data_IF_078285974035
#
_entry.id   IF_078285974035
#
_cell.length_a   1.000
_cell.length_b   1.000
_cell.length_c   1.000
_cell.angle_alpha   90.00
_cell.angle_beta   90.00
_cell.angle_gamma   90.00
#
_symmetry.space_group_name_H-M   'P 1'
#
loop_
_entity.id
_entity.type
_entity.pdbx_description
1 polymer ?
#
# COMPACT_ATOMS: atom_id res chain seq x y z
N UNK A 1 11.79 6.66 -9.46
CA UNK A 1 10.45 6.99 -9.54
C UNK A 1 10.00 8.06 -9.69
N UNK A 2 10.42 8.95 -8.78
CA UNK A 2 10.21 10.07 -8.29
C UNK A 2 10.63 11.28 -9.17
N UNK A 3 12.02 10.60 -9.59
CA UNK A 3 12.96 11.98 -10.47
C UNK A 3 12.62 11.54 -11.77
N UNK A 4 12.16 10.76 -12.25
CA UNK A 4 11.47 10.35 -13.73
C UNK A 4 10.24 10.16 -14.44
N UNK A 5 9.10 10.59 -13.41
CA UNK A 5 8.36 10.58 -13.71
C UNK A 5 7.19 11.78 -14.14
N UNK A 6 6.40 11.32 -15.19
CA UNK A 6 6.00 12.67 -15.74
C UNK A 6 4.37 12.80 -15.35
N UNK A 7 3.66 13.54 -16.36
CA UNK A 7 2.20 14.12 -15.99
C UNK A 7 1.10 12.33 -16.06
N UNK A 8 1.64 11.41 -17.07
CA UNK A 8 0.76 10.79 -16.82
C UNK A 8 0.62 9.66 -15.55
N UNK A 9 1.95 9.46 -15.24
CA UNK A 9 2.90 9.00 -13.95
C UNK A 9 1.98 9.25 -13.22
N UNK A 10 1.68 10.60 -12.24
CA UNK A 10 1.15 11.61 -11.06
C UNK A 10 -0.60 11.19 -11.62
N UNK A 11 -1.02 11.46 -12.91
CA UNK A 11 -2.17 11.32 -12.93
C UNK A 11 -3.00 9.76 -12.85
N UNK A 12 -1.95 9.00 -12.68
CA UNK A 12 -2.14 7.41 -12.48
C UNK A 12 -2.12 7.37 -10.79
N UNK A 13 -0.81 7.49 -10.47
CA UNK A 13 -1.36 7.52 -8.76
C UNK A 13 -2.59 8.09 -8.13
N UNK A 14 -2.74 9.79 -8.88
CA UNK A 14 -4.24 10.71 -8.32
C UNK A 14 -5.28 9.45 -8.67
N UNK A 15 -5.04 8.47 -10.02
CA UNK A 15 -6.74 7.92 -9.67
C UNK A 15 -6.45 6.76 -9.40
N UNK A 16 -5.55 5.88 -8.79
CA UNK A 16 -5.17 4.94 -7.80
C UNK A 16 -5.11 4.89 -6.87
N UNK A 17 -5.32 6.29 -6.27
CA UNK A 17 -5.74 6.61 -5.03
C UNK A 17 -7.08 6.59 -4.64
N UNK A 18 -7.58 8.22 -5.58
CA UNK A 18 -9.18 7.74 -5.57
C UNK A 18 -9.75 6.82 -5.57
N UNK A 19 -9.45 5.63 -6.51
CA UNK A 19 -10.32 4.33 -6.27
C UNK A 19 -10.30 3.66 -5.08
N UNK A 20 -8.69 3.70 -4.70
CA UNK A 20 -8.51 2.80 -3.31
C UNK A 20 -9.23 4.17 -1.74
N UNK A 21 -9.68 4.97 -1.97
CA UNK A 21 -10.04 6.13 -0.83
C UNK A 21 -11.53 5.56 -0.89
N UNK A 22 -12.06 5.37 -2.22
CA UNK A 22 -13.74 4.87 -1.89
C UNK A 22 -13.89 4.14 -1.58
N UNK A 23 -13.26 3.08 -1.76
CA UNK A 23 -13.27 1.49 -1.44
C UNK A 23 -13.53 1.62 0.26
N UNK A 24 -12.39 2.42 0.87
CA UNK A 24 -11.93 2.47 2.06
C UNK A 24 -13.56 3.29 2.88
N UNK A 25 -13.88 4.18 2.20
CA UNK A 25 -15.01 5.11 2.69
C UNK A 25 -16.24 4.53 2.53
N UNK A 26 -16.72 3.10 1.47
CA UNK A 26 -17.53 2.49 1.49
C UNK A 26 -17.78 1.20 2.40
N UNK A 27 -16.55 0.62 2.99
CA UNK A 27 -16.33 -0.21 3.82
C UNK A 27 -16.61 0.42 5.25
N UNK A 28 -16.46 1.48 5.55
CA UNK A 28 -17.14 2.32 7.00
C UNK A 28 -16.54 1.65 8.09
N UNK A 29 -15.51 0.60 8.27
CA UNK A 29 -14.69 0.39 9.36
C UNK A 29 -15.47 -1.38 9.40
N UNK A 30 -16.99 -1.22 9.54
CA UNK A 30 -17.54 -2.40 9.63
C UNK A 30 -17.71 -3.72 8.88
N UNK A 31 -16.56 -3.82 8.21
CA UNK A 31 -17.11 -5.41 7.37
C UNK A 31 -15.45 -5.38 6.55
N UNK A 32 -14.64 -5.63 6.73
CA UNK A 32 -13.08 -5.91 6.15
C UNK A 32 -12.72 -7.10 6.11
N UNK A 33 -14.14 -8.08 5.54
CA UNK A 33 -13.63 -9.06 4.87
C UNK A 33 -14.30 -9.93 3.76
N UNK A 34 -15.58 -8.83 3.33
CA UNK A 34 -15.91 -8.79 1.89
C UNK A 34 -15.01 -8.25 1.10
N UNK A 35 -13.85 -7.14 1.38
CA UNK A 35 -13.36 -6.41 0.44
C UNK A 35 -12.32 -6.92 0.91
N UNK A 36 -11.64 -7.71 1.17
CA UNK A 36 -10.33 -7.80 1.56
C UNK A 36 -9.31 -8.16 0.26
N UNK A 37 -10.16 -8.97 -0.64
CA UNK A 37 -9.41 -9.30 -1.95
C UNK A 37 -9.53 -8.09 -2.99
N UNK A 38 -10.52 -7.60 -2.84
CA UNK A 38 -10.94 -5.87 -3.72
C UNK A 38 -10.15 -4.90 -3.35
N UNK A 39 -10.02 -4.73 -2.13
CA UNK A 39 -9.21 -3.84 -0.93
C UNK A 39 -7.52 -4.14 -1.53
N UNK A 40 -7.55 -5.46 -0.94
CA UNK A 40 -5.74 -5.69 -1.62
C UNK A 40 -5.11 -5.74 -3.17
N UNK A 41 -6.15 -5.80 -3.90
CA UNK A 41 -5.87 -5.37 -4.88
C UNK A 41 -5.71 -4.17 -5.90
N UNK A 42 -6.80 -2.86 -5.24
CA UNK A 42 -6.58 -1.28 -5.35
C UNK A 42 -5.29 -0.99 -4.43
N UNK A 43 -5.04 -1.71 -3.40
CA UNK A 43 -3.92 -1.01 -2.61
C UNK A 43 -2.53 -1.20 -3.55
N UNK A 44 -2.51 -2.41 -3.80
CA UNK A 44 -1.04 -3.25 -4.81
C UNK A 44 -1.28 -2.15 -5.98
N UNK A 45 -2.23 -1.69 -6.62
CA UNK A 45 -2.22 -1.12 -8.04
C UNK A 45 -1.90 0.55 -7.13
N UNK A 46 -2.24 0.98 -5.99
CA UNK A 46 -2.10 2.53 -5.91
C UNK A 46 -0.27 2.27 -5.57
N UNK A 47 -0.05 1.39 -4.97
CA UNK A 47 1.82 1.23 -4.62
C UNK A 47 2.14 0.84 -5.96
N UNK A 48 1.66 0.17 -6.67
CA UNK A 48 2.56 0.25 -8.09
C UNK A 48 2.78 1.45 -8.57
N UNK A 49 1.75 2.22 -8.99
CA UNK A 49 1.64 3.43 -9.68
C UNK A 49 2.42 4.33 -9.00
N UNK A 50 2.93 4.24 -8.03
CA UNK A 50 4.17 5.01 -7.04
C UNK A 50 5.27 4.82 -7.69
N UNK A 51 5.28 3.71 -8.31
CA UNK A 51 6.82 2.83 -8.76
C UNK A 51 7.05 3.05 -10.03
N UNK A 52 5.90 2.92 -10.75
CA UNK A 52 5.60 2.66 -11.80
C UNK A 52 6.61 3.55 -12.87
N UNK A 53 7.27 4.58 -12.65
CA UNK A 53 8.28 5.58 -13.64
C UNK A 53 9.72 5.05 -13.41
N UNK A 54 9.69 4.16 -12.15
CA UNK A 54 10.63 3.62 -12.27
C UNK A 54 11.89 2.49 -13.43
N UNK A 55 13.02 3.01 -13.80
CA UNK A 55 13.90 2.13 -14.55
C UNK A 55 14.36 1.10 -14.45
N UNK A 56 14.41 0.61 -13.32
CA UNK A 56 15.18 -0.32 -12.88
C UNK A 56 13.81 -1.74 -13.13
N UNK A 57 13.85 -2.14 -14.26
CA UNK A 57 12.95 -3.51 -13.98
C UNK A 57 13.51 -4.83 -12.59
N UNK A 58 14.08 -4.78 -12.85
CA UNK A 58 14.76 -6.05 -11.91
C UNK A 58 14.04 -5.59 -10.24
N UNK A 59 14.13 -4.61 -9.75
CA UNK A 59 13.80 -3.72 -8.04
C UNK A 59 12.25 -4.09 -8.37
N UNK A 60 11.32 -3.84 -9.65
CA UNK A 60 9.91 -3.39 -10.29
C UNK A 60 9.84 -5.30 -9.77
N UNK A 61 10.32 -6.16 -10.42
CA UNK A 61 10.11 -8.07 -10.11
C UNK A 61 10.21 -8.28 -8.60
N UNK A 62 11.43 -7.56 -8.20
CA UNK A 62 12.00 -8.28 -6.78
C UNK A 62 10.56 -7.74 -5.93
N UNK A 63 10.05 -6.67 -6.14
CA UNK A 63 8.90 -5.90 -5.20
C UNK A 63 8.00 -6.63 -5.55
N UNK A 64 7.28 -6.89 -6.68
CA UNK A 64 6.85 -7.57 -6.78
C UNK A 64 6.41 -9.18 -6.41
N UNK A 65 7.49 -9.92 -6.59
CA UNK A 65 7.77 -11.14 -5.66
C UNK A 65 7.24 -11.05 -4.53
N UNK A 66 7.86 -9.87 -3.48
CA UNK A 66 8.25 -9.82 -1.87
C UNK A 66 6.91 -9.36 -2.13
N UNK A 67 5.55 -8.51 -2.61
CA UNK A 67 4.55 -8.70 -2.09
C UNK A 67 3.63 -9.48 -2.08
N UNK A 68 4.11 -10.57 -2.78
CA UNK A 68 3.10 -11.23 -3.22
C UNK A 68 3.33 -12.40 -2.11
N UNK A 69 4.26 -12.96 -1.55
CA UNK A 69 5.21 -13.59 -0.24
C UNK A 69 4.57 -12.92 0.85
N UNK A 70 4.76 -11.73 1.04
CA UNK A 70 3.72 -10.79 2.04
C UNK A 70 2.29 -10.82 2.16
N UNK A 71 1.78 -10.81 1.45
CA UNK A 71 0.24 -11.01 1.01
C UNK A 71 -0.31 -11.95 1.54
N UNK A 72 0.34 -13.87 1.46
CA UNK A 72 -0.14 -14.78 2.42
C UNK A 72 0.25 -14.74 4.20
N UNK A 73 1.15 -13.70 4.55
CA UNK A 73 0.67 -13.34 5.94
C UNK A 73 -0.13 -12.51 6.41
N UNK A 74 -0.18 -11.29 5.45
CA UNK A 74 -1.20 -10.32 5.73
C UNK A 74 -2.71 -10.97 5.69
N UNK A 75 -2.78 -11.92 4.93
CA UNK A 75 -4.21 -12.36 4.72
C UNK A 75 -4.33 -13.05 5.92
N UNK A 76 -3.49 -14.16 6.47
CA UNK A 76 -3.77 -15.01 7.47
C UNK A 76 -4.07 -14.31 8.72
N UNK A 77 -3.11 -13.10 8.98
CA UNK A 77 -3.33 -12.16 9.78
C UNK A 77 -4.91 -11.23 10.06
N UNK A 78 -5.24 -10.88 8.72
CA UNK A 78 -6.60 -10.22 8.84
C UNK A 78 -7.89 -11.23 8.88
N UNK A 79 -7.64 -12.49 8.20
CA UNK A 79 -8.87 -13.34 8.93
C UNK A 79 -8.71 -13.51 10.38
N UNK A 80 -7.73 -13.10 11.12
CA UNK A 80 -7.76 -14.11 12.85
C UNK A 80 -8.22 -12.63 13.13
N UNK A 81 -8.19 -11.66 12.61
CA UNK A 81 -8.63 -10.20 13.62
C UNK A 81 -9.68 -9.71 12.76
N UNK A 82 -11.02 -9.41 13.39
CA UNK A 82 -11.92 -8.57 13.48
C UNK A 82 -11.30 -7.10 13.16
N UNK A 83 -10.59 -6.42 14.12
CA UNK A 83 -9.83 -5.03 13.87
C UNK A 83 -9.38 -4.77 12.51
N UNK A 84 -10.02 -3.90 11.20
CA UNK A 84 -9.37 -3.12 10.72
C UNK A 84 -7.75 -2.63 10.74
N UNK A 85 -6.70 -2.74 9.95
CA UNK A 85 -5.50 -1.76 10.69
C UNK A 85 -6.38 -0.29 10.04
N UNK A 86 -6.16 0.72 10.58
CA UNK A 86 -5.96 2.36 10.56
C UNK A 86 -5.69 2.39 8.68
N UNK A 87 -6.39 1.71 7.82
CA UNK A 87 -6.06 1.07 6.44
C UNK A 87 -5.57 2.99 5.55
N UNK A 88 -6.05 3.83 6.12
CA UNK A 88 -6.30 5.38 5.27
C UNK A 88 -5.67 6.05 4.90
N UNK A 89 -4.95 6.30 6.17
CA UNK A 89 -4.22 7.75 6.74
C UNK A 89 -3.15 7.81 6.49
N UNK A 90 -2.09 6.96 5.89
CA UNK A 90 -0.58 6.82 5.71
C UNK A 90 -0.41 7.23 4.17
N UNK A 91 -1.65 6.39 3.70
CA UNK A 91 -1.74 6.44 2.18
C UNK A 91 -1.87 7.87 1.14
N UNK A 92 -2.71 8.76 2.05
CA UNK A 92 -3.17 10.24 2.01
C UNK A 92 -1.04 10.81 1.69
N UNK A 93 -0.61 10.87 2.73
CA UNK A 93 0.02 11.74 3.41
C UNK A 93 1.62 10.93 2.72
N UNK A 94 1.24 9.97 2.21
CA UNK A 94 2.41 9.31 0.58
C UNK A 94 2.20 9.20 -0.76
N UNK A 95 1.09 9.82 -0.99
CA UNK A 95 0.44 10.11 -2.26
C UNK A 95 1.25 11.86 -2.30
N UNK A 96 0.97 12.96 -1.08
CA UNK A 96 1.43 13.82 -1.39
C UNK A 96 2.74 13.86 -1.31
N UNK A 97 3.11 13.36 -0.51
CA UNK A 97 4.94 13.57 -0.66
C UNK A 97 5.17 12.84 -2.27
N UNK A 98 4.67 11.98 -2.35
CA UNK A 98 5.32 11.70 -4.50
C UNK A 98 5.45 12.99 -5.04
N UNK A 99 4.10 12.94 -5.27
CA UNK A 99 3.15 14.44 -5.63
C UNK A 99 4.15 15.63 -5.62
N UNK A 100 4.64 15.67 -4.31
CA UNK A 100 5.57 17.20 -4.21
C UNK A 100 7.01 16.63 -4.55
N UNK A 101 7.09 15.76 -4.64
CA UNK A 101 8.80 15.48 -5.45
C UNK A 101 9.79 15.19 -4.49
N UNK A 102 8.81 15.06 -3.01
CA UNK A 102 9.74 14.98 -1.77
C UNK A 102 10.62 13.36 -1.52
N UNK A 103 11.35 13.04 -1.97
CA UNK A 103 11.97 11.90 -2.02
C UNK A 103 12.55 11.06 0.01
N UNK A 104 12.69 12.52 0.18
CA UNK A 104 13.18 12.48 1.40
C UNK A 104 11.85 11.35 2.36
N UNK A 105 11.10 12.41 2.40
CA UNK A 105 9.13 12.52 3.30
C UNK A 105 8.76 11.15 2.39
N UNK A 106 8.59 10.63 1.16
CA UNK A 106 8.39 9.76 0.83
C UNK A 106 8.80 8.08 1.23
N UNK A 107 10.17 7.88 1.02
CA UNK A 107 11.29 7.29 2.26
C UNK A 107 10.88 6.61 3.17
N UNK A 108 10.75 7.92 3.85
CA UNK A 108 10.34 8.14 5.31
C UNK A 108 9.06 6.98 5.60
N UNK A 109 7.90 7.97 4.76
CA UNK A 109 6.97 7.37 4.96
C UNK A 109 6.67 6.03 4.98
N UNK A 110 7.24 5.62 3.53
CA UNK A 110 6.86 4.47 3.05
C UNK A 110 7.62 3.25 3.91
N UNK A 111 9.14 3.31 4.53
CA UNK A 111 9.61 2.88 5.51
C UNK A 111 8.76 2.32 6.78
N UNK A 112 7.56 3.14 6.85
CA UNK A 112 7.55 3.56 8.55
C UNK A 112 6.08 2.30 8.38
N UNK A 113 5.39 2.66 7.02
CA UNK A 113 4.31 2.02 6.55
C UNK A 113 4.20 1.00 6.47
N UNK A 114 5.32 -0.32 6.27
CA UNK A 114 5.86 -1.54 6.03
C UNK A 114 6.24 -1.69 7.13
N UNK A 115 7.46 -1.36 7.80
CA UNK A 115 7.39 -1.28 9.35
C UNK A 115 6.70 -1.74 10.16
N UNK A 116 5.77 -1.12 10.23
CA UNK A 116 4.11 -1.01 11.06
C UNK A 116 3.86 -2.14 10.48
N UNK A 117 3.31 -2.36 9.53
CA UNK A 117 2.21 -3.30 9.18
C UNK A 117 3.23 -4.69 8.78
N UNK A 118 4.26 -5.32 8.91
CA UNK A 118 5.55 -6.02 9.23
C UNK A 118 5.84 -6.49 10.83
N UNK A 119 5.61 -5.40 11.74
CA UNK A 119 5.56 -5.74 12.98
C UNK A 119 4.41 -5.90 13.57
N UNK A 120 2.91 -5.50 13.48
CA UNK A 120 2.03 -6.15 13.57
C UNK A 120 1.84 -7.55 13.18
N UNK A 121 1.65 -7.86 11.80
CA UNK A 121 1.77 -9.47 11.51
C UNK A 121 2.74 -10.40 12.06
N UNK A 122 4.16 -9.96 12.40
CA UNK A 122 5.48 -10.62 13.18
C UNK A 122 4.81 -10.47 14.37
N UNK A 123 3.92 -10.05 15.41
CA UNK A 123 3.65 -10.17 16.63
C UNK A 123 2.48 -11.51 16.63
N UNK A 124 1.28 -11.42 15.65
CA UNK A 124 0.64 -12.26 15.61
C UNK A 124 0.87 -13.78 15.49
N UNK A 125 2.15 -13.55 14.49
CA UNK A 125 2.78 -15.28 13.97
C UNK A 125 3.35 -15.85 15.13
N UNK A 126 3.88 -14.60 15.76
CA UNK A 126 5.00 -15.43 17.49
C UNK A 126 3.98 -15.96 17.97
N UNK A 127 2.47 -15.37 18.53
CA UNK A 127 0.99 -16.20 19.44
C UNK A 127 1.24 -17.43 18.86
N UNK A 128 1.22 -17.81 17.89
CA UNK A 128 0.50 -19.15 17.23
C UNK A 128 1.73 -19.90 17.79
#
# INVERSE_FOLDING_TARGET
>A
AISDGEDTWEANIIASHYRLERLESRLGGNNPYVSDIEWASLHHEFHDALLAACKFEKLLKMRTTLFYQAQRYWHTWANAHSNPINRGSNHDKLRDAVLDRDVAKASELLVNHITQTTNIVVKYLKQI
#
